data_IF_545979208968
#
_entry.id   IF_545979208968
#
_cell.length_a   1.000
_cell.length_b   1.000
_cell.length_c   1.000
_cell.angle_alpha   90.00
_cell.angle_beta   90.00
_cell.angle_gamma   90.00
#
_symmetry.space_group_name_H-M   'P 1'
#
loop_
_entity.id
_entity.type
_entity.pdbx_description
1 polymer ?
#
# COMPACT_ATOMS: atom_id res chain seq x y z
N UNK A 1 12.35 15.48 31.89
CA UNK A 1 12.40 14.97 30.07
C UNK A 1 11.25 14.88 29.60
N UNK A 2 10.87 15.30 28.19
CA UNK A 2 10.44 15.29 27.28
C UNK A 2 10.55 14.57 26.16
N UNK A 3 9.56 13.80 25.38
CA UNK A 3 9.44 12.90 24.01
C UNK A 3 9.40 13.99 23.05
N UNK A 4 9.86 13.77 22.26
CA UNK A 4 9.63 15.12 20.65
C UNK A 4 7.87 14.37 20.32
N UNK A 5 7.41 15.46 20.00
CA UNK A 5 6.28 15.70 19.19
C UNK A 5 6.21 16.55 18.23
N UNK A 6 5.97 16.01 17.26
CA UNK A 6 5.82 16.48 15.52
C UNK A 6 4.46 17.30 15.43
N UNK A 7 5.07 18.85 14.89
CA UNK A 7 3.65 19.44 14.84
C UNK A 7 3.34 19.33 13.51
N UNK A 8 1.98 19.50 12.70
CA UNK A 8 1.72 19.11 11.19
C UNK A 8 2.30 20.21 10.62
N UNK A 9 2.93 21.43 10.87
CA UNK A 9 3.40 22.60 10.53
C UNK A 9 4.87 22.11 9.89
N UNK A 10 6.01 20.93 10.84
CA UNK A 10 6.82 20.99 10.45
C UNK A 10 7.20 19.71 9.97
N UNK A 11 5.86 19.04 9.02
CA UNK A 11 6.29 17.88 8.44
C UNK A 11 6.33 18.28 7.00
N UNK A 12 7.99 17.54 6.43
CA UNK A 12 8.44 17.83 5.41
C UNK A 12 8.61 16.75 4.62
N UNK A 13 8.00 16.30 3.29
CA UNK A 13 7.43 15.30 2.23
C UNK A 13 8.46 14.98 1.45
N UNK A 14 9.02 13.61 1.09
CA UNK A 14 10.05 13.47 -0.04
C UNK A 14 9.43 12.82 -1.02
N UNK A 15 9.70 12.62 -1.89
CA UNK A 15 9.10 11.35 -3.49
C UNK A 15 10.13 10.67 -3.24
N UNK A 16 9.71 9.31 -3.03
CA UNK A 16 10.40 8.16 -3.30
C UNK A 16 9.80 6.86 -4.35
N UNK A 17 11.03 6.42 -4.92
CA UNK A 17 10.03 5.67 -6.31
C UNK A 17 10.92 3.97 -5.50
N UNK A 18 9.88 3.28 -6.37
CA UNK A 18 9.98 1.62 -5.48
C UNK A 18 9.89 1.11 -7.03
N UNK A 19 10.63 0.22 -7.73
CA UNK A 19 10.51 -0.93 -8.63
C UNK A 19 9.94 -1.61 -8.48
N UNK A 20 8.75 -2.23 -8.81
CA UNK A 20 8.52 -3.83 -8.80
C UNK A 20 8.77 -4.95 -8.94
N UNK A 21 9.75 -4.55 -9.82
CA UNK A 21 10.05 -5.58 -11.07
C UNK A 21 10.92 -6.54 -10.80
N UNK A 22 10.42 -7.79 -10.43
CA UNK A 22 10.88 -9.30 -9.96
C UNK A 22 11.10 -9.41 -8.81
N UNK A 23 10.24 -8.21 -7.90
CA UNK A 23 10.29 -8.09 -7.00
C UNK A 23 8.78 -9.03 -6.23
N UNK A 24 9.16 -9.75 -4.59
CA UNK A 24 7.65 -10.17 -4.01
C UNK A 24 7.15 -8.88 -4.03
N UNK A 25 5.71 -8.66 -4.48
CA UNK A 25 4.65 -8.11 -4.33
C UNK A 25 4.45 -7.67 -2.51
N UNK A 26 4.22 -8.51 -1.82
CA UNK A 26 4.13 -8.18 -0.76
C UNK A 26 5.41 -7.34 -0.07
N UNK A 27 6.61 -7.82 -0.31
CA UNK A 27 7.88 -7.07 0.35
C UNK A 27 7.59 -5.63 -0.11
N UNK A 28 7.35 -5.09 -0.94
CA UNK A 28 7.40 -4.12 -1.93
C UNK A 28 6.58 -2.96 -1.36
N UNK A 29 4.86 -3.46 -1.29
CA UNK A 29 3.96 -3.25 -0.23
C UNK A 29 4.32 -2.93 1.43
N UNK A 30 4.92 -3.54 1.59
CA UNK A 30 5.71 -3.60 3.59
C UNK A 30 6.58 -2.35 2.84
N UNK A 31 7.51 -2.29 1.93
CA UNK A 31 8.64 -1.00 1.92
C UNK A 31 7.57 0.16 1.83
N UNK A 32 6.85 0.34 0.90
CA UNK A 32 5.84 1.53 0.65
C UNK A 32 5.16 1.90 1.92
N UNK A 33 4.74 0.88 2.41
CA UNK A 33 3.64 1.08 3.86
C UNK A 33 4.09 2.15 5.17
N UNK A 34 5.64 1.20 5.39
CA UNK A 34 6.70 1.51 6.05
C UNK A 34 7.13 3.65 5.32
N UNK A 35 7.02 3.91 4.30
CA UNK A 35 7.16 4.88 3.86
C UNK A 35 6.84 6.07 4.06
N UNK A 36 4.87 5.69 3.63
CA UNK A 36 4.02 6.16 4.01
C UNK A 36 3.40 6.55 5.33
N UNK A 37 3.77 5.72 6.06
CA UNK A 37 3.57 6.14 7.27
C UNK A 37 4.10 7.01 8.41
N UNK A 38 5.13 7.09 7.79
CA UNK A 38 6.68 7.91 8.13
C UNK A 38 7.52 7.06 9.53
N UNK A 39 7.37 6.19 9.46
CA UNK A 39 8.12 5.17 10.66
C UNK A 39 9.55 4.95 10.33
N UNK A 40 10.25 5.65 9.15
CA UNK A 40 11.33 5.36 8.95
C UNK A 40 12.29 6.38 9.40
N UNK A 41 11.11 7.74 9.85
CA UNK A 41 11.62 8.67 10.95
C UNK A 41 11.73 9.05 11.81
N UNK A 42 12.84 9.31 12.57
CA UNK A 42 13.03 9.70 13.87
C UNK A 42 12.28 10.15 14.28
N UNK A 43 11.55 11.28 13.94
CA UNK A 43 10.43 12.56 14.12
C UNK A 43 9.13 11.96 14.01
N UNK A 44 9.05 10.29 13.98
CA UNK A 44 7.80 9.92 13.84
C UNK A 44 6.82 10.00 14.91
N UNK A 45 5.20 9.98 15.11
CA UNK A 45 4.70 10.71 15.96
C UNK A 45 3.07 9.98 15.53
N UNK A 46 2.79 9.18 16.25
CA UNK A 46 1.04 8.42 15.87
C UNK A 46 0.16 8.83 16.10
N UNK A 47 0.08 10.01 16.26
CA UNK A 47 -1.27 10.99 15.95
C UNK A 47 -0.98 12.00 15.09
N UNK A 48 -0.10 12.61 14.31
CA UNK A 48 0.28 13.25 13.49
C UNK A 48 0.85 12.57 11.47
N UNK A 49 0.42 13.14 10.66
CA UNK A 49 0.88 12.42 9.60
C UNK A 49 1.74 12.99 9.09
N UNK A 50 2.78 11.99 9.51
CA UNK A 50 4.52 12.83 9.04
C UNK A 50 4.79 11.85 7.64
N UNK A 51 3.84 11.06 7.46
CA UNK A 51 4.79 10.20 6.16
C UNK A 51 5.20 10.42 4.70
N UNK A 52 5.73 10.32 3.95
CA UNK A 52 6.33 10.92 2.12
C UNK A 52 5.43 9.92 1.16
N UNK A 53 5.09 10.85 -0.13
CA UNK A 53 4.59 10.30 -1.16
C UNK A 53 5.86 8.73 -1.82
N UNK A 54 4.86 7.93 -2.44
CA UNK A 54 5.60 6.80 -2.96
C UNK A 54 4.83 6.55 -4.12
N UNK A 55 5.48 6.50 -5.22
CA UNK A 55 5.25 5.89 -6.28
C UNK A 55 5.95 4.09 -6.71
N UNK A 56 5.56 3.69 -7.01
CA UNK A 56 5.58 2.59 -7.35
C UNK A 56 5.74 2.18 -8.94
N UNK A 57 6.62 1.64 -9.46
CA UNK A 57 6.73 1.53 -11.09
C UNK A 57 6.69 -0.42 -11.24
N UNK A 58 6.07 -0.32 -11.97
CA UNK A 58 6.39 -1.76 -12.99
C UNK A 58 5.90 -3.20 -12.51
N UNK A 59 4.69 -2.58 -11.43
CA UNK A 59 3.97 -3.36 -10.75
C UNK A 59 3.06 -4.74 -11.98
N UNK A 60 2.94 -4.82 -13.07
CA UNK A 60 2.91 -5.93 -13.64
C UNK A 60 3.82 -7.10 -13.57
N UNK A 61 5.00 -6.56 -13.76
CA UNK A 61 6.14 -7.10 -13.40
C UNK A 61 6.33 -8.33 -11.95
N UNK A 62 5.45 -7.61 -11.47
CA UNK A 62 6.10 -8.10 -9.51
C UNK A 62 5.34 -9.50 -9.16
N UNK A 63 6.14 -10.32 -8.91
CA UNK A 63 6.28 -11.62 -8.18
C UNK A 63 5.13 -12.12 -7.12
N UNK A 64 4.20 -13.16 -7.91
CA UNK A 64 3.62 -13.61 -6.09
C UNK A 64 4.17 -15.35 -6.12
N UNK A 65 5.04 -15.14 -4.94
CA UNK A 65 5.13 -16.08 -4.70
C UNK A 65 4.37 -17.91 -4.45
N UNK A 66 4.64 -18.67 -4.89
CA UNK A 66 3.81 -20.21 -4.70
C UNK A 66 2.59 -20.48 -5.57
N UNK A 67 1.61 -20.61 -5.15
CA UNK A 67 0.48 -20.92 -5.77
C UNK A 67 -0.50 -19.93 -5.82
N UNK A 68 -0.09 -18.71 -5.36
CA UNK A 68 -0.98 -17.47 -5.28
C UNK A 68 -1.92 -16.88 -6.35
N UNK A 69 -1.41 -16.95 -7.65
CA UNK A 69 -1.47 -16.13 -8.84
C UNK A 69 -3.25 -17.44 -9.10
N UNK A 70 -2.82 -18.67 -8.92
CA UNK A 70 -3.95 -19.44 -9.01
C UNK A 70 -5.04 -19.75 -7.87
N UNK A 71 -5.02 -19.57 -6.48
CA UNK A 71 -5.34 -20.04 -5.39
C UNK A 71 -5.70 -18.04 -4.73
N UNK A 72 -4.76 -17.40 -4.46
CA UNK A 72 -5.80 -16.29 -3.81
C UNK A 72 -6.68 -15.09 -4.87
N UNK A 73 -7.90 -14.79 -4.47
CA UNK A 73 -9.20 -14.36 -4.97
C UNK A 73 -9.32 -12.85 -4.33
N UNK A 74 -9.75 -11.71 -5.08
CA UNK A 74 -10.12 -11.13 -4.43
C UNK A 74 -11.62 -11.07 -4.31
N UNK A 75 -12.19 -10.82 -2.65
CA UNK A 75 -13.87 -10.69 -3.17
C UNK A 75 -14.32 -9.82 -2.51
N UNK A 76 -15.36 -9.04 -3.14
CA UNK A 76 -15.56 -8.12 -3.19
C UNK A 76 -17.85 -8.68 -3.29
N UNK A 77 -18.17 -7.78 -2.37
CA UNK A 77 -19.91 -8.03 -1.95
C UNK A 77 -20.41 -7.00 -2.05
N UNK A 78 -21.61 -7.31 -2.91
CA UNK A 78 -22.50 -5.80 -3.42
C UNK A 78 -23.43 -5.44 -2.49
N UNK A 79 -23.81 -5.92 -1.03
CA UNK A 79 -24.54 -5.83 -0.54
C UNK A 79 -25.96 -6.63 -0.13
N UNK A 80 -26.28 -7.42 -1.46
CA UNK A 80 -27.30 -8.21 -1.64
C UNK A 80 -27.08 -9.77 -1.54
N UNK A 81 -27.65 -10.36 -0.34
CA UNK A 81 -27.76 -11.61 0.31
C UNK A 81 -27.47 -12.71 -1.24
N UNK A 82 -26.00 -13.36 -0.47
CA UNK A 82 -25.47 -13.73 -1.67
C UNK A 82 -24.96 -13.73 -3.16
N UNK A 83 -24.60 -12.42 -2.86
CA UNK A 83 -23.81 -11.47 -3.85
C UNK A 83 -22.71 -11.20 -3.59
N UNK A 84 -22.03 -12.38 -3.51
CA UNK A 84 -20.56 -12.22 -3.63
C UNK A 84 -19.45 -12.18 -4.95
N UNK A 85 -18.96 -11.07 -5.06
CA UNK A 85 -18.12 -11.42 -6.67
C UNK A 85 -16.52 -12.38 -6.03
N UNK A 86 -15.84 -12.04 -6.53
CA UNK A 86 -14.47 -13.49 -6.69
C UNK A 86 -13.89 -12.55 -8.05
N UNK A 87 -12.76 -12.46 -7.80
CA UNK A 87 -11.47 -12.34 -9.51
C UNK A 87 -10.17 -12.90 -8.69
N UNK A 88 -9.90 -13.98 -9.55
CA UNK A 88 -8.53 -14.71 -8.93
C UNK A 88 -7.63 -13.73 -9.35
N UNK A 89 -6.75 -13.93 -8.62
CA UNK A 89 -5.41 -12.98 -9.12
C UNK A 89 -4.68 -13.04 -9.91
N UNK A 90 -4.51 -14.65 -10.83
CA UNK A 90 -4.38 -14.41 -12.34
C UNK A 90 -5.17 -13.64 -13.43
N UNK A 91 -6.07 -13.87 -13.04
CA UNK A 91 -6.74 -12.57 -14.00
C UNK A 91 -6.16 -10.52 -13.40
N UNK A 92 -6.64 -10.72 -12.05
CA UNK A 92 -6.27 -9.49 -11.56
C UNK A 92 -5.34 -8.84 -12.37
N UNK A 93 -4.14 -9.65 -11.65
CA UNK A 93 -2.17 -9.21 -12.09
C UNK A 93 -2.29 -9.33 -13.95
N UNK A 94 -3.25 -9.82 -14.23
CA UNK A 94 -2.96 -9.27 -16.24
C UNK A 94 -4.09 -8.16 -16.50
N UNK A 95 -4.81 -8.25 -15.92
CA UNK A 95 -5.65 -6.77 -16.25
C UNK A 95 -5.64 -5.34 -15.34
N UNK A 96 -5.40 -5.40 -14.02
CA UNK A 96 -4.87 -4.87 -13.37
C UNK A 96 -4.37 -4.42 -12.25
N UNK A 97 -3.09 -5.02 -12.72
CA UNK A 97 -2.02 -4.96 -11.58
C UNK A 97 -1.60 -3.65 -10.22
N UNK A 98 -1.87 -2.87 -11.39
CA UNK A 98 -1.79 -1.61 -9.83
C UNK A 98 -2.78 -1.51 -8.98
N UNK A 99 -4.01 -2.32 -9.38
CA UNK A 99 -5.02 -2.38 -8.29
C UNK A 99 -4.82 -3.57 -7.17
N UNK A 100 -4.05 -4.71 -8.05
CA UNK A 100 -3.72 -5.50 -6.52
C UNK A 100 -2.53 -4.86 -5.62
N UNK A 101 -1.39 -4.04 -6.45
CA UNK A 101 -0.59 -3.73 -5.27
C UNK A 101 -1.02 -2.72 -4.44
N UNK A 102 -2.01 -1.71 -4.86
CA UNK A 102 -2.69 -0.52 -3.85
C UNK A 102 -3.20 -1.89 -2.90
N UNK A 103 -4.28 -2.86 -3.22
CA UNK A 103 -4.39 -3.50 -1.86
C UNK A 103 -3.93 -4.19 -0.64
N UNK A 104 -2.92 -4.57 -1.50
CA UNK A 104 -1.68 -4.82 -1.08
C UNK A 104 -1.05 -3.70 0.26
N UNK A 105 -0.74 -2.72 -0.24
CA UNK A 105 -0.67 -1.65 0.42
C UNK A 105 -1.68 -1.31 1.49
N UNK A 106 -3.22 -1.06 1.07
CA UNK A 106 -3.99 -1.04 1.84
C UNK A 106 -3.94 -1.44 3.24
N UNK A 107 -4.20 -3.18 2.77
CA UNK A 107 -3.94 -4.16 3.98
C UNK A 107 -3.05 -3.86 5.29
N UNK A 108 -1.83 -3.03 4.86
CA UNK A 108 -0.61 -2.62 5.40
C UNK A 108 -0.78 -1.58 6.29
N UNK A 109 -1.34 -0.54 6.24
CA UNK A 109 -1.62 0.78 6.52
C UNK A 109 -3.34 0.36 7.24
N UNK A 110 -3.33 1.20 8.65
CA UNK A 110 -4.42 1.34 9.50
C UNK A 110 -5.54 2.10 9.00
N UNK A 111 -6.47 1.11 9.17
CA UNK A 111 -8.14 1.87 8.90
C UNK A 111 -8.60 3.28 9.53
N UNK A 112 -8.12 3.67 9.47
CA UNK A 112 -7.79 5.16 10.48
C UNK A 112 -7.89 6.78 9.69
N UNK A 113 -8.67 7.57 10.30
CA UNK A 113 -8.25 8.70 9.40
C UNK A 113 -6.72 9.14 8.92
N UNK A 114 -6.01 8.89 9.82
CA UNK A 114 -4.63 9.38 9.18
C UNK A 114 -4.20 8.40 7.85
N UNK A 115 -4.62 6.86 8.37
CA UNK A 115 -4.48 5.87 7.40
C UNK A 115 -4.77 6.24 5.90
N UNK A 116 -5.98 6.61 5.95
CA UNK A 116 -6.93 7.00 4.85
C UNK A 116 -6.32 8.35 3.90
N UNK A 117 -5.31 9.19 4.49
CA UNK A 117 -4.62 10.77 4.24
C UNK A 117 -3.53 9.80 3.73
N UNK A 118 -2.57 8.75 4.66
CA UNK A 118 -1.45 8.18 3.95
C UNK A 118 -1.54 7.30 2.76
N UNK A 119 -2.29 6.88 2.23
CA UNK A 119 -2.96 6.03 1.04
C UNK A 119 -3.08 7.08 0.24
N UNK A 120 -3.76 7.78 -0.13
CA UNK A 120 -3.74 9.16 -1.02
C UNK A 120 -2.50 9.68 -1.17
N UNK A 121 -1.17 9.53 -0.94
CA UNK A 121 -0.03 9.38 -1.09
C UNK A 121 0.33 8.72 -2.13
N UNK A 122 0.03 7.74 -1.84
CA UNK A 122 0.95 6.04 -2.72
C UNK A 122 0.10 7.03 -4.53
N UNK A 123 0.96 6.11 -5.30
CA UNK A 123 1.10 6.19 -6.68
C UNK A 123 1.58 4.71 -7.50
N UNK A 124 0.91 4.37 -7.79
CA UNK A 124 0.93 2.77 -8.34
C UNK A 124 0.78 2.90 -10.26
N UNK A 125 1.74 2.69 -10.84
CA UNK A 125 2.24 2.29 -12.26
C UNK A 125 2.09 0.99 -12.55
N UNK A 126 1.63 0.20 -13.49
CA UNK A 126 2.24 -0.80 -14.02
C UNK A 126 3.55 -1.07 -14.27
#
# INVERSE_FOLDING_TARGET
MSTFMQKPSQVERKWYIIDAAGKPMGRVAAQAAILLRGKHKPTYTPHVDGGDHVIIINCADAVLTGNKLQNKKYYRHTGYVGHLKEVGYDRLMAEKPEFAMQLAVKGMIPSTHNGREQLTRLRVYA
#
